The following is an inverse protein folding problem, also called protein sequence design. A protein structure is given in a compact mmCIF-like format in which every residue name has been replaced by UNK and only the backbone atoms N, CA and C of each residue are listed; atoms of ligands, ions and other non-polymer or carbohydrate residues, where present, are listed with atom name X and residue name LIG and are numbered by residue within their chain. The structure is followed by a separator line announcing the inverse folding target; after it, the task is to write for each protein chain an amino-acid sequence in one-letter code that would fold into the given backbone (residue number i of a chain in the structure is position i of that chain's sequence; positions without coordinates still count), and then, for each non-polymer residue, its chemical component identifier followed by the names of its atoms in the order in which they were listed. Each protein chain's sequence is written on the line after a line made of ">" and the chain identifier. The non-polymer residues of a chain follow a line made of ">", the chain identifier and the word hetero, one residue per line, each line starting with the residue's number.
data_IF_299508287779
#
_entry.id   IF_299508287779
#
_cell.length_a   1.000
_cell.length_b   1.000
_cell.length_c   1.000
_cell.angle_alpha   90.00
_cell.angle_beta   90.00
_cell.angle_gamma   90.00
#
_symmetry.space_group_name_H-M   'P 1'
#
loop_
_entity.id
_entity.type
_entity.pdbx_description
1 polymer ?
#
# COMPACT_ATOMS: atom_id res chain seq x y z
N UNK A 1 -17.33 -7.15 -7.51
CA UNK A 1 -17.73 -6.91 -8.51
C UNK A 1 -18.25 -5.17 -7.71
N UNK A 2 -16.47 -4.76 -6.89
CA UNK A 2 -16.65 -3.87 -6.70
C UNK A 2 -15.73 -2.69 -7.41
N UNK A 3 -14.87 -3.19 -7.89
CA UNK A 3 -13.75 -2.38 -8.83
C UNK A 3 -13.99 -1.92 -10.14
N UNK A 4 -15.36 -2.76 -10.81
CA UNK A 4 -15.80 -1.84 -11.80
C UNK A 4 -16.49 -0.60 -11.68
N UNK A 5 -17.30 -0.37 -10.50
CA UNK A 5 -17.74 0.52 -10.29
C UNK A 5 -17.15 1.80 -9.37
N UNK A 6 -16.19 1.24 -9.04
CA UNK A 6 -15.39 2.62 -8.31
C UNK A 6 -13.80 2.58 -8.67
N UNK A 7 -13.30 3.70 -9.58
CA UNK A 7 -12.22 3.75 -9.95
C UNK A 7 -11.25 4.71 -8.93
N UNK A 8 -10.78 4.24 -7.97
CA UNK A 8 -10.46 4.34 -6.31
C UNK A 8 -9.26 5.57 -7.40
N UNK A 9 -8.41 6.65 -7.01
CA UNK A 9 -6.84 7.44 -7.05
C UNK A 9 -6.64 6.51 -6.18
N UNK A 10 -7.04 6.38 -5.26
CA UNK A 10 -5.78 5.97 -3.67
C UNK A 10 -6.63 4.56 -2.90
N UNK A 11 -5.36 3.55 -2.72
CA UNK A 11 -5.88 3.07 -1.88
C UNK A 11 -4.74 3.14 -0.45
N UNK A 12 -5.19 2.91 0.66
CA UNK A 12 -4.48 2.99 2.01
C UNK A 12 -4.98 1.36 2.74
N UNK A 13 -3.48 1.08 2.79
CA UNK A 13 -3.33 -0.38 3.63
C UNK A 13 -2.14 -0.36 5.00
N UNK A 14 -2.04 -0.94 5.77
CA UNK A 14 -1.83 -1.02 6.65
C UNK A 14 -1.14 -2.64 7.38
N UNK A 15 -0.51 -3.08 7.28
CA UNK A 15 0.39 -4.32 8.22
C UNK A 15 1.09 -4.35 8.96
N UNK A 16 0.60 -4.90 10.17
CA UNK A 16 0.72 -4.65 10.94
C UNK A 16 1.32 -6.14 12.23
N UNK A 17 1.25 -7.23 11.03
CA UNK A 17 1.38 -8.14 11.88
C UNK A 17 2.56 -9.57 11.14
N UNK A 18 3.12 -10.10 11.69
CA UNK A 18 3.95 -11.37 10.77
C UNK A 18 3.22 -12.53 10.01
N UNK A 19 1.67 -12.33 10.30
CA UNK A 19 1.17 -13.36 10.06
C UNK A 19 0.73 -13.25 8.31
N UNK A 20 1.69 -13.76 8.00
CA UNK A 20 1.16 -14.61 6.02
C UNK A 20 1.50 -15.40 5.84
N UNK A 21 1.02 -16.65 5.13
CA UNK A 21 1.32 -17.68 4.38
C UNK A 21 2.38 -17.10 3.56
N UNK A 22 2.25 -16.34 2.72
CA UNK A 22 2.93 -15.63 1.81
C UNK A 22 3.75 -14.53 1.93
N UNK A 23 4.66 -14.27 1.14
CA UNK A 23 5.74 -12.88 1.05
C UNK A 23 4.69 -11.61 1.57
N UNK A 24 5.63 -10.64 2.32
CA UNK A 24 4.35 -9.39 2.11
C UNK A 24 4.79 -9.01 0.94
N UNK A 25 5.68 -9.18 0.00
CA UNK A 25 6.18 -8.68 -1.40
C UNK A 25 5.06 -9.53 -2.07
N UNK A 26 4.95 -10.83 -2.71
CA UNK A 26 3.84 -11.40 -2.91
C UNK A 26 2.75 -10.73 -2.87
N UNK A 27 1.72 -10.17 -2.45
CA UNK A 27 1.27 -9.28 -1.39
C UNK A 27 0.84 -8.07 -1.60
N UNK A 28 1.83 -7.15 -1.88
CA UNK A 28 1.77 -5.88 -2.30
C UNK A 28 2.25 -5.85 -4.18
N UNK A 29 2.85 -6.98 -4.52
CA UNK A 29 3.19 -7.47 -6.20
C UNK A 29 1.31 -7.78 -6.51
N UNK A 30 1.08 -8.71 -5.69
CA UNK A 30 -0.19 -9.03 -6.40
C UNK A 30 -1.42 -7.60 -6.12
N UNK A 31 -1.33 -7.14 -5.06
CA UNK A 31 -2.25 -5.50 -4.95
C UNK A 31 -2.23 -4.52 -5.81
N UNK A 32 -0.72 -3.93 -6.47
CA UNK A 32 -0.22 -3.32 -7.26
C UNK A 32 -0.67 -4.08 -8.40
N UNK A 33 -0.47 -5.08 -9.40
CA UNK A 33 -1.17 -5.75 -10.53
C UNK A 33 -2.72 -5.67 -10.77
N UNK A 34 -3.23 -5.66 -9.48
CA UNK A 34 -4.53 -5.72 -9.57
C UNK A 34 -5.35 -4.24 -9.46
N UNK A 35 -4.73 -3.37 -9.80
CA UNK A 35 -4.95 -1.79 -9.64
C UNK A 35 -3.88 -1.03 -10.16
N UNK A 36 -3.49 -1.34 -10.93
CA UNK A 36 -2.14 -0.78 -11.82
C UNK A 36 -2.41 1.02 -12.08
N UNK A 37 -3.82 1.75 -12.13
CA UNK A 37 -4.11 2.73 -11.90
C UNK A 37 -4.97 3.70 -11.04
N UNK A 38 -4.10 3.01 -9.92
CA UNK A 38 -4.57 3.35 -8.34
C UNK A 38 -3.00 3.72 -7.78
N UNK A 39 -2.55 4.89 -6.91
CA UNK A 39 -1.99 5.14 -6.47
C UNK A 39 -2.39 3.90 -4.42
N UNK A 40 -1.10 3.28 -4.35
CA UNK A 40 -1.17 2.15 -3.06
C UNK A 40 -0.88 2.91 -2.03
N UNK A 41 -1.06 3.30 -0.98
CA UNK A 41 -0.49 3.82 0.23
C UNK A 41 -0.39 2.85 1.34
N UNK A 42 0.80 2.21 1.55
CA UNK A 42 1.02 0.90 2.55
C UNK A 42 2.05 2.05 3.50
N UNK A 43 1.71 1.22 4.30
CA UNK A 43 2.36 1.75 5.97
C UNK A 43 1.95 0.60 7.08
N UNK A 44 2.35 0.49 7.94
CA UNK A 44 3.00 -0.41 9.36
C UNK A 44 4.12 -0.81 9.87
N UNK A 45 4.40 -1.70 10.37
CA UNK A 45 5.94 -2.20 10.91
C UNK A 45 6.94 -3.09 9.96
N UNK A 46 6.17 -3.97 10.22
CA UNK A 46 7.02 -4.46 8.59
C UNK A 46 7.32 -3.91 7.66
N UNK A 47 6.53 -3.38 6.91
CA UNK A 47 6.98 -2.62 5.50
C UNK A 47 8.21 -1.61 5.89
N UNK A 48 8.43 -0.97 7.30
CA UNK A 48 9.41 -0.10 7.77
C UNK A 48 10.53 -1.06 7.97
N UNK A 49 10.20 -2.33 8.25
CA UNK A 49 11.39 -3.03 9.28
C UNK A 49 12.35 -3.75 8.08
N UNK A 50 11.38 -4.14 7.05
CA UNK A 50 11.60 -4.91 6.00
C UNK A 50 12.40 -4.41 4.80
N UNK A 51 12.52 -2.92 4.76
CA UNK A 51 12.90 -2.37 3.89
C UNK A 51 12.23 -2.42 2.30
N UNK A 52 10.84 -2.71 2.58
CA UNK A 52 10.15 -3.74 0.82
C UNK A 52 10.44 -2.61 -0.15
N UNK A 53 11.06 -3.37 -1.08
CA UNK A 53 11.57 -2.56 -2.16
C UNK A 53 9.92 -2.80 -2.78
N UNK A 54 9.49 -1.50 -2.67
CA UNK A 54 8.13 -1.82 -3.86
C UNK A 54 8.69 -1.13 -5.09
N UNK A 55 7.65 -1.30 -5.97
CA UNK A 55 7.95 -0.60 -7.80
C UNK A 55 6.26 -0.79 -7.83
N UNK A 56 6.23 0.50 -9.22
CA UNK A 56 5.21 1.02 -9.74
C UNK A 56 4.70 2.09 -9.16
N UNK A 57 3.25 2.02 -8.63
CA UNK A 57 1.89 2.77 -7.78
C UNK A 57 1.98 2.82 -6.44
N UNK A 58 3.14 1.95 -5.61
CA UNK A 58 2.91 1.73 -4.16
C UNK A 58 3.96 3.00 -3.93
N UNK A 59 3.42 3.91 -2.61
CA UNK A 59 3.85 3.92 -1.72
C UNK A 59 3.97 3.53 -0.27
N UNK A 60 5.38 3.99 -0.13
CA UNK A 60 5.42 3.59 1.42
C UNK A 60 5.51 4.54 2.59
N UNK A 61 4.50 4.78 3.20
CA UNK A 61 4.20 5.70 4.51
C UNK A 61 4.62 5.27 5.90
N UNK A 62 6.04 5.96 6.67
CA UNK A 62 6.15 5.28 7.91
C UNK A 62 5.90 5.50 8.60
N UNK A 63 4.61 6.76 8.73
CA UNK A 63 3.85 6.76 10.02
C UNK A 63 2.63 7.38 9.80
N UNK A 64 1.56 7.55 10.39
CA UNK A 64 0.08 8.21 10.37
C UNK A 64 0.42 9.54 10.47
N UNK A 65 1.47 10.40 10.70
CA UNK A 65 1.62 11.88 10.53
C UNK A 65 2.02 12.13 8.86
N UNK A 66 3.58 10.98 8.43
CA UNK A 66 3.11 11.13 6.83
C UNK A 66 2.23 10.64 5.72
N UNK A 67 1.12 9.76 6.35
CA UNK A 67 -0.19 9.98 5.99
C UNK A 67 -1.51 11.08 5.86
N UNK A 68 -0.78 11.74 6.95
CA UNK A 68 -1.82 13.07 6.80
C UNK A 68 -0.85 14.00 6.12
N UNK A 69 -0.16 13.90 6.13
CA UNK A 69 1.06 15.22 5.41
C UNK A 69 0.73 14.93 4.03
N UNK A 70 1.15 13.68 3.51
CA UNK A 70 0.93 13.42 2.09
C UNK A 70 -1.13 13.63 1.57
N UNK A 71 -1.83 13.39 2.50
CA UNK A 71 -3.15 13.85 2.01
C UNK A 71 -3.23 14.83 1.68
N UNK A 72 -3.02 15.92 2.75
CA UNK A 72 -3.26 17.42 3.27
C UNK A 72 -2.71 17.86 1.71
N UNK A 73 -1.16 17.20 0.85
CA UNK A 73 -1.06 17.78 -0.40
C UNK A 73 -1.52 17.77 -1.34
N UNK A 74 -2.49 16.72 -1.63
CA UNK A 74 -3.67 16.30 -2.83
C UNK A 74 -4.29 17.10 -2.78
#
# INVERSE_FOLDING_TARGET
>A
DAHAIYRPDLIYTMISESFAKSSIHDYVQSLSESFPDTTILLSGYQIIAQEVQTKGNVRVLQSLQETTDFLNQL
#
